data_IF_476445510536
#
_entry.id   IF_476445510536
#
_cell.length_a   1.000
_cell.length_b   1.000
_cell.length_c   1.000
_cell.angle_alpha   90.00
_cell.angle_beta   90.00
_cell.angle_gamma   90.00
#
_symmetry.space_group_name_H-M   'P 1'
#
loop_
_entity.id
_entity.type
_entity.pdbx_description
1 polymer ?
#
# COMPACT_ATOMS: atom_id res chain seq x y z
N UNK A 1 -17.00 50.27 -13.79
CA UNK A 1 -17.71 49.20 -14.59
C UNK A 1 -17.51 48.75 -15.91
N UNK A 2 -17.26 49.25 -16.68
CA UNK A 2 -16.65 49.15 -18.42
C UNK A 2 -15.50 47.92 -18.51
N UNK A 3 -14.33 48.12 -17.46
CA UNK A 3 -13.59 47.51 -17.66
C UNK A 3 -13.40 46.31 -17.38
N UNK A 4 -14.15 45.98 -15.83
CA UNK A 4 -14.58 44.92 -15.18
C UNK A 4 -14.92 43.82 -16.34
N UNK A 5 -16.29 44.14 -17.32
CA UNK A 5 -17.24 43.39 -17.99
C UNK A 5 -16.27 43.22 -18.97
N UNK A 6 -15.09 43.30 -19.42
CA UNK A 6 -14.30 43.36 -20.66
C UNK A 6 -13.02 42.39 -20.41
N UNK A 7 -12.80 42.19 -18.64
CA UNK A 7 -12.50 41.44 -18.50
C UNK A 7 -12.84 39.97 -18.11
N UNK A 8 -14.08 40.11 -17.69
CA UNK A 8 -14.96 38.91 -17.28
C UNK A 8 -15.23 38.31 -19.10
N UNK A 9 -15.82 38.94 -19.82
CA UNK A 9 -15.72 38.78 -21.35
C UNK A 9 -14.80 37.89 -21.99
N UNK A 10 -13.15 38.41 -21.65
CA UNK A 10 -11.74 37.73 -22.04
C UNK A 10 -11.78 36.25 -21.04
N UNK A 11 -12.13 36.70 -19.91
CA UNK A 11 -12.23 34.89 -19.07
C UNK A 11 -13.21 34.12 -19.88
N UNK A 12 -14.25 34.61 -20.13
CA UNK A 12 -15.57 33.64 -20.43
C UNK A 12 -15.41 32.82 -22.28
N UNK A 13 -14.29 33.50 -22.72
CA UNK A 13 -14.60 33.16 -23.84
C UNK A 13 -13.16 32.52 -24.65
N UNK A 14 -11.82 32.34 -23.34
CA UNK A 14 -10.64 31.72 -22.56
C UNK A 14 -10.99 29.66 -22.84
N UNK A 15 -12.21 29.74 -22.18
CA UNK A 15 -12.21 28.55 -21.63
C UNK A 15 -13.24 27.74 -22.81
N UNK A 16 -13.38 28.04 -24.17
CA UNK A 16 -13.48 27.16 -25.16
C UNK A 16 -12.55 26.49 -26.31
N UNK A 17 -11.82 26.21 -25.38
CA UNK A 17 -9.82 25.52 -26.76
C UNK A 17 -9.39 24.59 -25.82
N UNK A 18 -9.91 24.48 -24.30
CA UNK A 18 -9.27 23.02 -23.67
C UNK A 18 -9.79 21.84 -24.15
N UNK A 19 -9.76 21.51 -25.68
CA UNK A 19 -9.44 20.42 -25.80
C UNK A 19 -8.07 19.44 -25.45
N UNK A 20 -8.38 19.07 -24.39
CA UNK A 20 -7.52 17.83 -24.00
C UNK A 20 -6.86 16.84 -24.93
N UNK A 21 -5.78 16.71 -25.13
CA UNK A 21 -5.02 15.72 -26.09
C UNK A 21 -5.76 14.64 -27.15
N UNK A 22 -6.47 14.99 -27.88
CA UNK A 22 -7.17 15.08 -29.13
C UNK A 22 -6.34 13.82 -29.61
N UNK A 23 -4.79 14.38 -29.88
CA UNK A 23 -3.82 13.79 -31.01
C UNK A 23 -2.71 12.59 -30.08
N UNK A 24 -2.96 12.69 -28.70
CA UNK A 24 -1.60 12.07 -28.30
C UNK A 24 -2.62 10.47 -27.71
N UNK A 25 -3.55 10.27 -27.88
CA UNK A 25 -4.34 8.90 -28.43
C UNK A 25 -5.31 8.88 -29.49
N UNK A 26 -4.98 8.64 -30.66
CA UNK A 26 -6.07 8.75 -31.28
C UNK A 26 -6.82 7.06 -30.93
N UNK A 27 -7.95 7.22 -31.52
CA UNK A 27 -9.36 6.13 -31.84
C UNK A 27 -8.71 5.63 -33.00
N UNK A 28 -8.45 4.15 -33.02
CA UNK A 28 -8.58 3.35 -34.12
C UNK A 28 -10.07 2.56 -34.34
N UNK A 29 -10.01 2.26 -35.59
CA UNK A 29 -11.26 1.19 -36.10
C UNK A 29 -11.85 0.73 -34.73
N UNK A 30 -11.12 0.00 -33.97
CA UNK A 30 -11.50 -1.29 -33.14
C UNK A 30 -11.88 -0.24 -32.23
N UNK A 31 -11.85 0.74 -31.88
CA UNK A 31 -12.41 2.03 -30.98
C UNK A 31 -11.28 1.90 -29.74
N UNK A 32 -9.86 1.02 -29.49
CA UNK A 32 -8.91 1.30 -29.11
C UNK A 32 -7.58 2.06 -29.09
N UNK A 33 -7.04 3.07 -28.44
CA UNK A 33 -5.55 3.90 -28.49
C UNK A 33 -4.96 3.08 -29.51
N UNK A 34 -5.06 1.98 -29.83
CA UNK A 34 -3.53 0.97 -30.45
C UNK A 34 -4.54 0.64 -31.91
N UNK A 35 -3.46 0.66 -32.69
CA UNK A 35 -3.76 -0.62 -34.28
C UNK A 35 -4.50 -2.05 -33.55
N UNK A 36 -4.88 -2.56 -34.40
CA UNK A 36 -4.82 -3.73 -34.70
C UNK A 36 -3.60 -4.74 -34.51
N UNK A 37 -2.81 -4.85 -35.53
CA UNK A 37 -1.39 -5.11 -35.46
C UNK A 37 -0.85 -5.06 -34.04
N UNK A 38 -1.19 -3.82 -33.05
CA UNK A 38 -0.28 -3.44 -32.50
C UNK A 38 -0.86 -4.44 -30.88
N UNK A 39 -2.22 -4.42 -31.36
CA UNK A 39 -3.01 -5.19 -30.23
C UNK A 39 -3.25 -6.65 -30.65
N UNK A 40 -2.74 -7.10 -31.24
CA UNK A 40 -2.51 -8.79 -31.35
C UNK A 40 -1.30 -9.07 -30.87
N UNK A 41 0.13 -7.76 -31.41
CA UNK A 41 1.42 -8.04 -30.24
C UNK A 41 1.39 -8.25 -28.92
N UNK A 42 0.32 -7.23 -28.65
CA UNK A 42 0.51 -7.09 -27.41
C UNK A 42 -0.53 -8.26 -26.96
N UNK A 43 -1.08 -8.90 -27.29
CA UNK A 43 -2.09 -10.31 -27.10
C UNK A 43 -0.99 -11.30 -26.99
N UNK A 44 -0.17 -11.39 -27.62
CA UNK A 44 1.07 -12.52 -27.91
C UNK A 44 1.71 -12.32 -26.45
N UNK A 45 2.31 -11.39 -26.67
CA UNK A 45 2.87 -11.01 -25.23
C UNK A 45 2.56 -11.05 -24.17
N UNK A 46 1.22 -10.72 -23.77
CA UNK A 46 0.45 -10.64 -22.23
C UNK A 46 0.18 -12.74 -22.13
N UNK A 47 -0.57 -13.39 -23.23
CA UNK A 47 -0.50 -14.94 -23.42
C UNK A 47 1.18 -15.61 -22.70
N UNK A 48 2.28 -14.91 -23.97
CA UNK A 48 3.38 -15.69 -23.16
C UNK A 48 3.60 -15.11 -21.94
N UNK A 49 3.41 -14.84 -21.25
CA UNK A 49 3.67 -13.74 -19.92
C UNK A 49 2.44 -15.20 -19.11
N UNK A 50 1.47 -15.14 -19.67
CA UNK A 50 0.65 -15.99 -18.90
C UNK A 50 0.80 -17.12 -18.49
N UNK A 51 1.67 -17.76 -20.19
CA UNK A 51 2.10 -19.15 -19.91
C UNK A 51 3.31 -19.54 -18.74
N UNK A 52 3.70 -18.61 -18.64
CA UNK A 52 5.05 -18.06 -17.49
C UNK A 52 4.84 -18.70 -16.03
N UNK A 53 3.34 -18.17 -16.42
CA UNK A 53 2.39 -18.76 -14.71
C UNK A 53 1.18 -19.86 -14.14
N UNK A 54 1.41 -20.44 -15.40
CA UNK A 54 0.86 -21.98 -15.88
C UNK A 54 1.60 -22.84 -15.18
N UNK A 55 2.67 -22.63 -15.44
CA UNK A 55 3.45 -24.05 -15.10
C UNK A 55 4.59 -23.54 -13.43
N UNK A 56 4.32 -24.71 -12.52
CA UNK A 56 4.19 -24.69 -11.27
C UNK A 56 5.74 -25.31 -11.56
N UNK A 57 7.35 -24.93 -11.26
CA UNK A 57 8.29 -25.58 -11.18
C UNK A 57 8.77 -26.48 -9.89
N UNK A 58 8.10 -27.90 -10.41
CA UNK A 58 8.27 -28.82 -10.01
C UNK A 58 9.91 -29.24 -8.79
N UNK A 59 10.54 -28.84 -9.19
CA UNK A 59 12.05 -28.73 -8.70
C UNK A 59 12.23 -28.14 -7.96
N UNK A 60 11.64 -26.89 -8.22
CA UNK A 60 11.94 -25.54 -6.91
C UNK A 60 10.98 -26.30 -5.71
N UNK A 61 11.68 -25.75 -4.54
CA UNK A 61 11.40 -25.77 -3.02
C UNK A 61 11.06 -24.57 -2.70
N UNK A 62 9.28 -24.34 -2.61
CA UNK A 62 8.46 -23.62 -2.30
C UNK A 62 8.18 -22.92 -0.20
N UNK A 63 9.14 -21.88 0.09
CA UNK A 63 8.66 -22.02 1.28
C UNK A 63 7.31 -21.01 1.59
N UNK A 64 6.77 -21.49 2.42
CA UNK A 64 5.78 -20.20 3.38
C UNK A 64 6.39 -18.81 3.92
N UNK A 65 5.92 -17.67 3.58
CA UNK A 65 6.66 -16.78 3.93
C UNK A 65 6.55 -16.64 5.54
N UNK A 66 7.65 -16.00 6.14
CA UNK A 66 7.17 -15.88 7.71
C UNK A 66 5.68 -14.96 8.52
N UNK A 67 5.04 -16.06 9.11
CA UNK A 67 3.47 -14.86 9.21
C UNK A 67 3.63 -15.58 10.73
N UNK A 68 3.01 -14.61 11.28
CA UNK A 68 2.49 -14.28 12.73
C UNK A 68 0.71 -13.36 13.45
N UNK A 69 0.69 -14.09 14.03
CA UNK A 69 -0.70 -13.05 15.04
C UNK A 69 -0.27 -11.84 15.58
N UNK A 70 -1.13 -10.54 15.06
CA UNK A 70 -0.80 -9.89 15.35
C UNK A 70 -1.93 -8.68 15.62
N UNK A 71 -2.28 -7.47 16.79
CA UNK A 71 -3.00 -6.38 17.03
C UNK A 71 -1.75 -5.40 16.12
N UNK A 72 -3.25 -4.38 16.06
CA UNK A 72 -2.63 -2.92 15.79
C UNK A 72 -3.32 -2.03 16.57
N UNK A 73 -2.57 -1.04 17.08
CA UNK A 73 -2.82 0.03 17.68
C UNK A 73 -2.80 1.15 16.96
N UNK A 74 -3.58 2.10 16.43
CA UNK A 74 -3.41 3.92 16.00
C UNK A 74 -3.50 4.69 17.08
N UNK A 75 -2.35 5.24 17.35
CA UNK A 75 -2.98 6.50 18.57
C UNK A 75 -2.76 7.74 17.64
N UNK A 76 -3.30 8.82 18.24
CA UNK A 76 -3.05 10.24 18.03
C UNK A 76 -1.70 10.86 18.83
N UNK A 77 -1.34 11.61 18.41
CA UNK A 77 -0.27 12.37 19.02
C UNK A 77 0.13 12.78 20.49
N UNK A 78 -1.03 12.99 20.56
CA UNK A 78 -1.41 13.55 22.57
C UNK A 78 -0.61 12.69 23.41
N UNK A 79 -0.92 11.08 23.38
CA UNK A 79 -0.34 9.92 24.08
C UNK A 79 0.73 9.03 23.50
N UNK A 80 1.81 9.89 22.55
CA UNK A 80 2.77 8.75 22.20
C UNK A 80 3.79 8.57 23.14
N UNK A 81 4.11 9.37 23.92
CA UNK A 81 5.32 9.18 24.60
C UNK A 81 4.80 7.96 26.10
N UNK A 82 3.51 8.56 26.27
CA UNK A 82 3.38 7.63 27.38
C UNK A 82 3.20 6.38 26.79
N UNK A 83 2.25 5.97 25.73
CA UNK A 83 2.04 4.57 25.48
C UNK A 83 3.46 4.24 24.80
N UNK A 84 4.46 4.60 24.91
CA UNK A 84 6.18 4.10 24.14
C UNK A 84 6.68 3.50 25.77
N UNK A 85 6.65 4.49 26.83
CA UNK A 85 7.12 4.03 28.52
C UNK A 85 5.71 2.52 28.29
N UNK A 86 4.83 2.63 28.23
CA UNK A 86 4.27 1.80 29.13
C UNK A 86 4.68 0.38 27.98
N UNK A 87 4.87 0.30 26.50
CA UNK A 87 5.31 -0.64 25.73
C UNK A 87 6.47 -1.14 25.88
N UNK A 88 7.51 -0.23 26.70
CA UNK A 88 8.93 -0.85 27.02
C UNK A 88 8.27 -1.42 28.16
N UNK A 89 7.77 -0.66 29.49
CA UNK A 89 7.08 -1.58 30.54
C UNK A 89 6.95 -3.23 30.55
N UNK A 90 6.64 -3.09 29.13
CA UNK A 90 5.83 -4.31 29.34
C UNK A 90 4.31 -4.51 29.72
N UNK A 91 3.89 -3.60 29.06
CA UNK A 91 2.34 -3.56 29.65
C UNK A 91 1.89 -4.86 28.28
N UNK A 92 0.56 -5.41 29.05
CA UNK A 92 0.16 -6.44 27.60
C UNK A 92 -0.84 -5.62 27.34
N UNK A 93 -1.31 -6.39 26.22
CA UNK A 93 -1.97 -5.78 24.70
C UNK A 93 -3.69 -5.73 25.65
N UNK A 94 -3.82 -6.52 26.49
CA UNK A 94 -5.49 -5.99 27.72
C UNK A 94 -5.64 -4.88 28.00
N UNK A 95 -3.96 -4.37 28.84
CA UNK A 95 -4.12 -3.47 29.29
C UNK A 95 -3.48 -2.34 28.34
N UNK A 96 -3.55 -2.22 27.43
CA UNK A 96 -2.62 -1.12 26.59
C UNK A 96 -4.15 -0.62 26.15
N UNK A 97 -5.25 -1.88 26.00
CA UNK A 97 -6.33 -1.31 25.29
C UNK A 97 -7.36 -0.78 26.10
N UNK A 98 -7.42 -1.08 27.57
CA UNK A 98 -8.03 -0.54 29.02
C UNK A 98 -7.50 0.54 28.81
N UNK A 99 -6.03 0.76 28.93
CA UNK A 99 -5.63 2.39 29.46
C UNK A 99 -5.75 3.48 27.77
N UNK A 100 -6.22 3.14 26.96
CA UNK A 100 -6.12 3.87 25.90
C UNK A 100 -7.57 3.51 25.05
N UNK A 101 -8.63 3.58 25.54
CA UNK A 101 -10.01 4.07 24.74
C UNK A 101 -10.15 4.23 23.66
N UNK A 102 -9.43 5.48 23.48
CA UNK A 102 -9.72 6.36 22.31
C UNK A 102 -8.80 5.72 21.36
N UNK A 103 -7.57 4.39 21.28
CA UNK A 103 -6.74 4.26 20.50
C UNK A 103 -7.89 3.17 19.80
N UNK A 104 -7.44 3.23 17.47
CA UNK A 104 -8.40 2.68 17.53
C UNK A 104 -7.07 1.37 16.94
N UNK A 105 -8.34 0.44 17.33
CA UNK A 105 -7.16 -0.74 17.46
C UNK A 105 -7.93 -2.08 16.47
N UNK A 106 -7.05 -2.38 15.72
CA UNK A 106 -7.52 -3.56 15.01
C UNK A 106 -6.81 -4.71 15.59
N UNK A 107 -7.26 -6.16 15.73
CA UNK A 107 -7.49 -7.29 15.83
C UNK A 107 -7.23 -8.42 15.53
N UNK A 108 -6.65 -9.41 15.76
CA UNK A 108 -6.40 -10.62 15.28
C UNK A 108 -6.17 -10.61 13.59
N UNK A 109 -5.03 -9.83 13.12
CA UNK A 109 -4.11 -9.69 11.90
C UNK A 109 -3.61 -10.64 11.81
N UNK A 110 -3.56 -11.02 10.44
CA UNK A 110 -1.94 -11.86 10.21
C UNK A 110 -1.34 -11.08 9.56
N UNK A 111 0.00 -11.52 10.42
CA UNK A 111 1.20 -10.14 9.72
C UNK A 111 2.28 -11.26 9.04
N UNK A 112 2.30 -10.43 7.72
CA UNK A 112 3.69 -11.35 7.15
C UNK A 112 4.87 -10.33 7.13
N UNK A 113 6.25 -10.89 6.77
CA UNK A 113 7.12 -9.93 6.44
C UNK A 113 7.80 -10.34 5.48
N UNK A 114 8.12 -8.99 4.40
CA UNK A 114 8.64 -9.88 3.29
C UNK A 114 10.18 -8.73 3.07
N UNK A 115 11.26 -9.55 1.99
CA UNK A 115 12.53 -8.53 1.85
C UNK A 115 11.61 -7.59 0.81
N UNK A 116 12.06 -6.69 0.41
CA UNK A 116 11.54 -5.47 -0.97
C UNK A 116 12.84 -4.96 -1.33
N UNK A 117 13.02 -4.78 -2.76
CA UNK A 117 14.13 -4.02 -2.89
C UNK A 117 13.14 -2.48 -3.68
N UNK A 118 13.45 -1.45 -2.87
CA UNK A 118 12.85 0.21 -3.03
C UNK A 118 13.09 0.51 -4.48
N UNK A 119 12.45 1.24 -5.18
CA UNK A 119 13.09 2.16 -6.63
C UNK A 119 14.59 2.62 -6.53
N UNK A 120 15.04 3.12 -5.28
CA UNK A 120 16.64 3.62 -5.47
C UNK A 120 17.10 2.16 -5.32
N UNK A 121 16.70 1.07 -5.58
CA UNK A 121 17.80 -0.65 -5.15
C UNK A 121 18.14 -0.38 -3.68
N UNK A 122 17.60 0.07 -2.43
CA UNK A 122 17.59 0.03 -1.45
C UNK A 122 16.92 -1.00 -0.70
N UNK A 123 17.27 -2.07 0.22
CA UNK A 123 16.75 -2.90 0.87
C UNK A 123 15.72 -2.94 1.68
N UNK A 124 14.78 -2.98 2.34
CA UNK A 124 13.92 -2.97 2.87
C UNK A 124 13.06 -3.99 3.33
N UNK A 125 12.30 -4.43 4.97
CA UNK A 125 11.60 -5.05 5.22
C UNK A 125 10.15 -4.55 5.09
N UNK A 126 9.18 -5.00 4.62
CA UNK A 126 7.72 -4.79 4.30
C UNK A 126 7.19 -5.74 5.50
N UNK A 127 6.11 -5.15 6.56
CA UNK A 127 4.99 -5.88 7.49
C UNK A 127 3.99 -5.36 6.45
N UNK A 128 3.03 -6.27 6.53
CA UNK A 128 1.94 -6.15 5.83
C UNK A 128 0.82 -7.35 6.86
N UNK A 129 -0.43 -6.27 6.81
CA UNK A 129 -1.23 -6.90 7.53
C UNK A 129 -2.59 -7.58 6.76
N UNK A 130 -3.16 -8.43 7.01
CA UNK A 130 -4.80 -8.91 6.25
C UNK A 130 -5.50 -9.44 7.36
N UNK A 131 -6.57 -8.96 7.50
CA UNK A 131 -7.69 -9.04 8.05
C UNK A 131 -7.99 -10.54 8.36
N UNK A 132 -8.24 -11.59 9.24
CA UNK A 132 -8.21 -12.93 8.85
C UNK A 132 -10.13 -13.09 8.90
N UNK A 133 -11.23 -11.93 8.97
CA UNK A 133 -12.08 -11.99 8.74
C UNK A 133 -12.80 -10.77 7.87
N UNK A 134 -13.27 -10.85 6.46
CA UNK A 134 -13.53 -10.25 6.02
C UNK A 134 -15.20 -9.14 6.45
N UNK A 135 -15.87 -9.67 7.48
CA UNK A 135 -16.81 -8.89 8.38
C UNK A 135 -16.18 -7.92 9.32
N UNK A 136 -14.91 -7.61 9.30
CA UNK A 136 -14.45 -6.87 10.79
C UNK A 136 -13.72 -5.51 9.39
N UNK A 137 -14.48 -4.41 10.38
CA UNK A 137 -13.49 -3.33 9.67
C UNK A 137 -11.79 -3.00 9.85
N UNK A 138 -11.26 -4.32 9.79
CA UNK A 138 -9.75 -3.66 9.91
C UNK A 138 -9.44 -3.50 8.68
N UNK A 139 -8.47 -3.04 8.41
CA UNK A 139 -7.79 -2.57 7.14
C UNK A 139 -6.50 -3.61 6.70
N UNK A 140 -6.30 -3.55 5.37
CA UNK A 140 -4.90 -3.94 5.07
C UNK A 140 -4.01 -2.44 5.27
N UNK A 141 -2.93 -3.30 6.13
CA UNK A 141 -1.92 -1.94 6.45
C UNK A 141 -0.59 -2.42 5.99
N UNK A 142 0.54 -1.09 5.81
CA UNK A 142 1.99 -1.52 5.15
C UNK A 142 2.73 -0.68 5.91
N UNK A 143 3.85 -1.67 6.39
CA UNK A 143 4.57 -1.00 7.49
C UNK A 143 6.07 -1.56 6.65
N UNK A 144 6.93 -0.42 6.17
CA UNK A 144 8.10 -0.28 5.54
C UNK A 144 9.21 0.18 6.63
N UNK A 145 10.19 -0.60 6.57
CA UNK A 145 11.29 -0.42 7.71
C UNK A 145 12.63 -0.37 6.54
N UNK A 146 13.31 0.74 6.94
CA UNK A 146 14.33 1.30 6.08
C UNK A 146 15.96 0.36 6.60
N UNK A 147 15.97 0.20 7.11
CA UNK A 147 17.12 -0.05 8.10
C UNK A 147 17.40 -1.46 8.93
N UNK A 148 18.38 -2.18 8.97
CA UNK A 148 18.88 -3.34 9.52
C UNK A 148 17.71 -4.52 9.89
N UNK A 149 17.63 -4.79 8.56
CA UNK A 149 16.35 -6.25 8.24
C UNK A 149 16.32 -7.39 9.49
N UNK A 150 17.83 -7.15 10.10
CA UNK A 150 18.06 -8.98 10.57
C UNK A 150 17.22 -8.70 12.00
N UNK A 151 17.44 -7.89 12.78
CA UNK A 151 16.41 -7.53 13.59
C UNK A 151 15.32 -7.89 13.74
N UNK A 152 14.67 -7.70 12.76
CA UNK A 152 13.22 -8.41 12.66
C UNK A 152 12.71 -9.45 12.42
N UNK A 153 13.70 -10.62 11.73
CA UNK A 153 13.18 -11.56 11.28
C UNK A 153 13.22 -12.86 12.53
N UNK A 154 14.23 -12.55 13.48
CA UNK A 154 14.28 -12.85 14.45
C UNK A 154 12.89 -13.43 15.28
N UNK A 155 12.09 -14.23 14.66
CA UNK A 155 11.17 -14.68 15.78
C UNK A 155 10.66 -14.37 17.52
N UNK A 156 10.52 -13.62 17.80
CA UNK A 156 9.75 -13.45 18.92
C UNK A 156 8.81 -12.93 19.37
N UNK A 157 7.91 -14.21 20.29
CA UNK A 157 6.72 -13.39 20.72
C UNK A 157 6.63 -12.34 21.76
N UNK A 158 5.60 -11.21 21.68
CA UNK A 158 5.36 -10.34 21.74
C UNK A 158 6.25 -9.03 21.45
N UNK A 159 6.73 -9.64 20.48
CA UNK A 159 7.30 -7.94 19.59
C UNK A 159 6.42 -7.14 19.24
N UNK A 160 7.14 -5.51 19.77
CA UNK A 160 6.23 -4.32 19.13
C UNK A 160 6.65 -4.35 17.32
N UNK A 161 6.27 -3.62 16.37
CA UNK A 161 6.61 -3.25 15.44
C UNK A 161 6.15 -1.72 15.46
N UNK A 162 7.04 -0.35 15.59
CA UNK A 162 6.33 0.88 15.63
C UNK A 162 6.80 1.83 14.96
N UNK A 163 5.98 2.33 14.01
CA UNK A 163 6.79 3.39 13.15
C UNK A 163 5.42 4.32 12.97
N UNK A 164 6.31 5.39 12.47
CA UNK A 164 5.66 6.67 12.54
C UNK A 164 5.43 7.75 11.38
N UNK A 165 4.87 8.51 11.18
CA UNK A 165 4.56 9.00 10.21
C UNK A 165 4.96 10.90 11.06
N UNK A 166 6.25 11.17 10.44
CA UNK A 166 6.84 12.77 10.54
C UNK A 166 5.16 13.76 10.35
#
# INVERSE_FOLDING_TARGET
MKQYQLIIFTILTFQVHLYGQPLEFPKYSNGLIYNDTTMEQLAFLVDSLNLKYKNCDLNKKYYAKAQANCHRFEISELNLNEFRKDIDSGLSFEKLSEKYPQAFIDKNLLLFSYNKTGYRGDKQVVFRTLPLSRSDNSGEYDITVEDDTSAYFSYRDNNWIIWFRP
#
